data_IF_148699379095
#
_entry.id   IF_148699379095
#
_cell.length_a   1.000
_cell.length_b   1.000
_cell.length_c   1.000
_cell.angle_alpha   90.00
_cell.angle_beta   90.00
_cell.angle_gamma   90.00
#
_symmetry.space_group_name_H-M   'P 1'
#
loop_
_entity.id
_entity.type
_entity.pdbx_description
1 polymer ?
#
# COMPACT_ATOMS: atom_id res chain seq x y z
N UNK A 1 20.11 -18.40 6.07
CA UNK A 1 19.66 -17.00 5.93
C UNK A 1 17.98 -17.61 5.61
N UNK A 2 17.18 -16.76 6.33
CA UNK A 2 15.88 -16.95 6.31
C UNK A 2 14.71 -16.25 4.99
N UNK A 3 14.59 -16.89 3.49
CA UNK A 3 14.67 -17.29 2.74
C UNK A 3 12.97 -16.55 2.87
N UNK A 4 12.80 -14.89 2.35
CA UNK A 4 11.48 -14.30 2.57
C UNK A 4 10.77 -14.20 0.96
N UNK A 5 10.23 -15.48 0.50
CA UNK A 5 9.71 -15.58 -1.10
C UNK A 5 8.39 -15.34 -0.29
N UNK A 6 8.05 -14.23 -0.61
CA UNK A 6 6.31 -13.60 -0.49
C UNK A 6 5.24 -14.63 -0.61
N UNK A 7 5.23 -15.96 -1.16
CA UNK A 7 4.11 -16.95 -2.35
C UNK A 7 3.29 -17.69 -1.45
N UNK A 8 4.48 -18.29 -0.43
CA UNK A 8 3.63 -19.70 0.56
C UNK A 8 5.03 -19.59 1.42
N UNK A 9 4.25 -19.61 2.63
CA UNK A 9 4.81 -19.44 4.12
C UNK A 9 3.83 -21.06 5.03
N UNK A 10 4.66 -21.84 5.19
CA UNK A 10 4.07 -23.28 5.69
C UNK A 10 4.60 -23.42 6.87
N UNK A 11 4.38 -23.78 7.84
CA UNK A 11 4.98 -24.70 8.68
C UNK A 11 4.76 -25.96 8.96
N UNK A 12 5.74 -26.88 9.17
CA UNK A 12 5.91 -28.37 9.28
C UNK A 12 5.96 -28.78 10.83
N UNK A 13 4.61 -29.47 11.19
CA UNK A 13 5.23 -29.94 12.57
C UNK A 13 5.07 -31.68 12.82
N UNK A 14 6.24 -31.74 13.35
CA UNK A 14 6.15 -33.45 12.94
C UNK A 14 6.55 -34.09 14.38
N UNK A 15 5.30 -34.81 15.04
CA UNK A 15 6.03 -35.84 16.17
C UNK A 15 6.30 -37.11 15.89
N UNK A 16 6.36 -38.32 16.84
CA UNK A 16 6.67 -39.69 16.06
C UNK A 16 5.11 -40.27 15.74
N UNK A 17 3.71 -39.72 16.27
CA UNK A 17 2.98 -39.98 15.46
C UNK A 17 1.88 -39.35 14.59
N UNK A 18 2.53 -37.92 14.01
CA UNK A 18 1.61 -37.42 13.37
C UNK A 18 2.99 -36.51 12.68
N UNK A 19 2.94 -36.13 11.25
CA UNK A 19 3.32 -35.30 10.68
C UNK A 19 1.83 -33.73 10.35
N UNK A 20 2.18 -32.68 10.17
CA UNK A 20 1.08 -31.83 10.35
C UNK A 20 1.80 -30.55 9.39
N UNK A 21 1.26 -30.12 8.32
CA UNK A 21 1.06 -29.25 7.37
C UNK A 21 0.63 -28.08 7.73
N UNK A 22 0.72 -26.56 7.78
CA UNK A 22 -0.04 -25.98 7.68
C UNK A 22 -0.78 -25.29 6.64
N UNK A 23 -1.52 -24.74 6.25
CA UNK A 23 -2.34 -23.81 5.55
C UNK A 23 -1.12 -22.75 4.92
N UNK A 24 -1.01 -22.23 4.26
CA UNK A 24 -0.49 -20.85 3.33
C UNK A 24 -0.83 -19.96 4.69
N UNK A 25 0.28 -19.42 5.51
CA UNK A 25 0.17 -18.32 6.22
C UNK A 25 0.07 -16.96 5.28
N UNK A 26 -1.04 -16.44 5.87
CA UNK A 26 -0.87 -14.58 4.89
C UNK A 26 0.35 -14.10 5.63
N UNK A 27 0.93 -13.12 4.81
CA UNK A 27 1.87 -11.97 5.77
C UNK A 27 0.67 -11.08 6.96
N UNK A 28 1.40 -10.58 7.77
CA UNK A 28 1.22 -10.01 8.72
C UNK A 28 0.84 -8.50 8.02
N UNK A 29 -0.24 -7.41 8.52
CA UNK A 29 0.03 -6.04 7.99
C UNK A 29 1.25 -5.24 8.23
N UNK A 30 2.01 -4.94 7.46
CA UNK A 30 2.72 -3.35 7.33
C UNK A 30 2.47 -2.66 8.03
N UNK A 31 2.66 -2.31 9.26
CA UNK A 31 2.44 -0.33 9.77
C UNK A 31 3.75 0.37 9.53
N UNK A 32 3.10 1.56 9.31
CA UNK A 32 4.38 2.39 8.84
C UNK A 32 3.92 3.62 10.09
N UNK A 33 4.15 4.06 11.11
CA UNK A 33 3.71 5.19 11.87
C UNK A 33 4.66 6.16 11.88
N UNK A 34 4.33 7.29 12.24
CA UNK A 34 4.95 8.47 11.83
C UNK A 34 4.22 9.89 12.58
N UNK A 35 5.04 11.09 12.86
CA UNK A 35 4.53 12.19 13.39
C UNK A 35 4.71 13.02 11.77
N UNK A 36 3.89 13.67 11.72
CA UNK A 36 3.77 13.93 10.31
C UNK A 36 3.20 15.53 10.63
N UNK A 37 3.08 15.81 12.04
CA UNK A 37 2.49 17.21 12.47
C UNK A 37 3.21 18.43 11.47
N UNK A 38 4.47 19.01 11.36
CA UNK A 38 5.30 19.29 11.35
C UNK A 38 5.75 19.78 9.56
N UNK A 39 5.92 21.12 9.05
CA UNK A 39 6.29 21.08 8.01
C UNK A 39 7.75 20.69 7.73
N UNK A 40 8.39 20.06 6.55
CA UNK A 40 9.13 18.86 6.20
C UNK A 40 9.16 17.73 6.84
N UNK A 41 7.91 17.45 7.07
CA UNK A 41 7.83 15.86 7.34
C UNK A 41 7.55 14.84 6.73
N UNK A 42 8.18 14.08 6.27
CA UNK A 42 8.16 12.98 5.12
C UNK A 42 8.00 11.85 5.92
N UNK A 43 6.91 10.24 5.00
CA UNK A 43 7.04 9.26 5.39
C UNK A 43 7.16 8.65 3.45
N UNK A 44 8.47 7.60 3.59
CA UNK A 44 8.47 7.14 2.38
C UNK A 44 8.30 5.42 2.87
N UNK A 45 7.15 5.34 2.24
CA UNK A 45 6.08 3.71 2.45
C UNK A 45 6.84 2.98 0.97
N UNK A 46 7.66 1.84 1.20
CA UNK A 46 7.84 1.00 0.27
C UNK A 46 7.01 0.02 -0.57
N UNK A 47 5.97 0.24 -1.73
CA UNK A 47 5.25 -1.01 -1.92
C UNK A 47 6.08 -1.00 -3.33
N UNK A 48 6.83 -2.09 -3.26
CA UNK A 48 6.72 -3.20 -4.36
C UNK A 48 7.79 -2.37 -5.16
N UNK A 49 7.32 -2.06 -6.47
CA UNK A 49 8.44 -1.49 -7.50
C UNK A 49 7.57 0.21 -7.28
N UNK A 50 7.07 0.90 -6.49
CA UNK A 50 6.45 1.85 -6.55
C UNK A 50 6.75 2.26 -4.94
N UNK A 51 6.71 3.73 -4.47
CA UNK A 51 6.91 3.96 -3.12
C UNK A 51 5.84 5.11 -3.28
N UNK A 52 5.12 5.36 -2.00
CA UNK A 52 4.21 5.67 -1.32
C UNK A 52 4.87 6.94 -0.44
N UNK A 53 4.18 8.14 -0.55
CA UNK A 53 5.05 9.21 -0.05
C UNK A 53 3.53 9.63 0.92
N UNK A 54 3.85 9.94 2.18
CA UNK A 54 2.66 10.90 3.05
C UNK A 54 3.99 12.01 3.73
N UNK A 55 3.23 13.16 3.55
CA UNK A 55 4.06 14.12 3.92
C UNK A 55 3.00 15.61 4.46
N UNK A 56 3.79 16.13 5.45
CA UNK A 56 2.61 17.19 5.99
C UNK A 56 1.69 18.14 4.39
N UNK A 57 1.00 17.98 5.07
CA UNK A 57 0.14 18.94 4.37
C UNK A 57 -0.15 20.12 4.50
N UNK A 58 -0.94 20.34 6.06
CA UNK A 58 -1.22 21.62 6.60
C UNK A 58 -1.32 21.28 8.29
N UNK A 59 -1.53 22.04 9.32
CA UNK A 59 -2.24 21.50 10.24
C UNK A 59 -3.03 20.61 10.84
N UNK A 60 -3.78 20.56 9.84
CA UNK A 60 -5.15 20.02 9.75
C UNK A 60 -5.14 18.52 8.49
N UNK A 61 -4.13 18.30 8.02
CA UNK A 61 -4.24 17.71 6.63
C UNK A 61 -2.64 17.27 6.71
N UNK A 62 -2.19 15.59 5.72
CA UNK A 62 -1.08 14.88 5.35
C UNK A 62 -1.83 15.31 3.99
N UNK A 63 -0.37 15.32 3.19
CA UNK A 63 -0.97 15.04 1.47
C UNK A 63 -0.24 13.51 1.05
N UNK A 64 -0.70 12.86 0.31
CA UNK A 64 -0.49 11.56 -0.20
C UNK A 64 -0.07 11.67 -1.91
N UNK A 65 1.29 11.00 -1.80
CA UNK A 65 1.93 10.90 -3.32
C UNK A 65 1.91 9.58 -3.44
N UNK A 66 2.25 8.97 -5.39
CA UNK A 66 3.53 7.98 -5.23
C UNK A 66 3.98 8.07 -6.82
N UNK A 67 5.40 7.43 -6.52
CA UNK A 67 6.20 7.62 -7.09
C UNK A 67 6.60 6.04 -7.89
N UNK A 68 7.65 5.53 -8.97
CA UNK A 68 8.47 5.06 -9.36
C UNK A 68 9.32 5.04 -8.14
N UNK A 69 9.45 3.19 -8.02
CA UNK A 69 11.31 3.00 -7.03
C UNK A 69 12.37 3.38 -7.53
N UNK A 70 12.09 3.44 -8.79
CA UNK A 70 13.40 3.64 -9.89
C UNK A 70 12.79 4.75 -10.84
N UNK A 71 13.00 5.98 -10.94
CA UNK A 71 12.61 6.94 -12.18
C UNK A 71 12.74 6.92 -13.40
N UNK A 72 13.99 5.95 -13.66
CA UNK A 72 14.05 5.96 -15.12
C UNK A 72 13.13 4.40 -15.78
N UNK A 73 12.69 3.91 -14.60
CA UNK A 73 11.80 2.36 -15.10
C UNK A 73 10.28 2.47 -14.82
N UNK A 74 9.38 3.49 -15.71
CA UNK A 74 8.17 3.33 -15.21
C UNK A 74 7.63 2.40 -14.84
N UNK A 75 6.50 2.33 -14.03
CA UNK A 75 5.54 1.03 -13.77
C UNK A 75 4.35 1.54 -13.92
N UNK A 76 4.29 0.38 -14.77
CA UNK A 76 2.31 0.34 -15.14
C UNK A 76 1.41 -0.06 -13.83
N UNK A 77 0.46 0.55 -13.56
CA UNK A 77 -0.18 0.75 -12.11
C UNK A 77 -1.78 0.89 -12.56
N UNK A 78 -2.59 0.28 -11.48
CA UNK A 78 -4.23 0.58 -11.37
C UNK A 78 -3.95 0.74 -9.70
N UNK A 79 -4.69 2.36 -9.62
CA UNK A 79 -4.73 2.72 -8.67
C UNK A 79 -6.42 3.23 -8.40
N UNK A 80 -7.01 2.63 -7.06
CA UNK A 80 -8.53 3.47 -6.78
C UNK A 80 -7.96 3.95 -5.17
N UNK A 81 -8.46 5.29 -5.19
CA UNK A 81 -8.24 5.67 -3.97
C UNK A 81 -9.91 6.11 -3.63
N UNK A 82 -10.23 5.83 -2.25
CA UNK A 82 -11.43 6.25 -1.39
C UNK A 82 -11.23 7.52 -0.04
N UNK A 83 -12.06 8.14 0.00
CA UNK A 83 -12.01 8.88 1.13
C UNK A 83 -13.35 9.17 1.86
N UNK A 84 -13.45 8.79 2.60
CA UNK A 84 -14.84 9.47 3.34
C UNK A 84 -14.35 10.12 4.83
N UNK A 85 -15.21 11.58 4.73
CA UNK A 85 -14.64 12.56 6.18
C UNK A 85 -16.52 13.07 6.35
N UNK A 86 -15.82 13.59 7.78
CA UNK A 86 -17.19 14.50 8.43
C UNK A 86 -18.48 14.06 7.73
N UNK A 87 -18.57 12.30 8.13
CA UNK A 87 -19.36 12.07 7.89
C UNK A 87 -20.47 12.19 6.69
N UNK A 88 -20.11 12.86 6.22
CA UNK A 88 -20.97 13.22 4.67
C UNK A 88 -20.16 13.23 3.00
N UNK A 89 -18.91 13.28 3.25
CA UNK A 89 -18.60 13.59 1.75
C UNK A 89 -17.70 11.94 1.74
N UNK A 90 -17.66 11.88 0.26
CA UNK A 90 -17.00 10.94 -0.19
C UNK A 90 -16.19 11.09 -1.49
N UNK A 91 -15.62 10.97 -1.40
CA UNK A 91 -14.42 11.33 -2.65
C UNK A 91 -13.46 9.99 -3.54
N UNK A 92 -14.10 10.10 -4.56
CA UNK A 92 -12.76 9.06 -5.19
C UNK A 92 -11.99 9.31 -6.53
N UNK A 93 -10.48 8.53 -6.39
CA UNK A 93 -9.91 9.14 -7.54
C UNK A 93 -9.71 7.45 -8.23
N UNK A 94 -9.44 7.46 -9.82
CA UNK A 94 -9.44 5.98 -10.39
C UNK A 94 -8.05 6.77 -11.37
N UNK A 95 -7.27 6.09 -11.32
CA UNK A 95 -5.63 5.77 -12.29
C UNK A 95 -5.57 4.25 -12.88
N UNK A 96 -6.04 4.28 -14.09
CA UNK A 96 -6.25 2.82 -14.50
C UNK A 96 -5.52 3.10 -15.57
N UNK A 97 -4.78 1.74 -15.50
CA UNK A 97 -3.30 1.39 -16.93
C UNK A 97 -2.60 2.21 -16.72
N UNK A 98 -2.17 3.29 -15.67
CA UNK A 98 -1.30 4.18 -15.57
C UNK A 98 -0.09 4.38 -15.42
N UNK A 99 1.04 4.43 -15.97
CA UNK A 99 2.66 4.92 -16.41
C UNK A 99 2.82 5.57 -15.05
N UNK A 100 3.57 5.13 -13.76
CA UNK A 100 3.89 6.20 -13.12
C UNK A 100 5.58 5.98 -13.36
N UNK A 101 5.88 7.22 -13.10
CA UNK A 101 7.61 7.70 -13.09
C UNK A 101 7.70 8.48 -12.17
N UNK A 102 7.55 9.40 -12.40
CA UNK A 102 7.96 10.62 -11.36
C UNK A 102 6.42 10.53 -10.43
N UNK A 103 6.69 11.67 -8.75
CA UNK A 103 5.77 11.74 -8.20
C UNK A 103 4.46 12.43 -8.48
N UNK A 104 3.35 11.49 -8.25
CA UNK A 104 2.05 11.42 -8.88
C UNK A 104 1.01 11.88 -7.79
N UNK A 105 0.10 13.17 -7.47
CA UNK A 105 -0.42 12.81 -6.18
C UNK A 105 -1.76 12.63 -6.63
N UNK A 106 -1.83 11.30 -4.97
CA UNK A 106 -3.46 10.55 -5.35
C UNK A 106 -4.55 11.39 -3.92
N UNK A 107 -3.73 12.02 -3.47
CA UNK A 107 -4.66 12.68 -2.50
C UNK A 107 -3.75 13.91 -1.92
N UNK A 108 -4.32 15.33 -1.90
CA UNK A 108 -3.85 16.46 -1.55
C UNK A 108 -4.21 16.74 0.25
N UNK A 109 -5.37 16.19 0.29
CA UNK A 109 -5.84 16.80 1.70
C UNK A 109 -6.28 15.61 2.61
N UNK A 110 -5.62 15.32 3.14
CA UNK A 110 -6.22 13.93 3.93
C UNK A 110 -6.47 14.40 5.25
N UNK A 111 -7.75 14.60 6.17
CA UNK A 111 -7.44 15.02 7.33
C UNK A 111 -7.13 14.72 8.27
N UNK A 112 -6.07 15.09 9.08
CA UNK A 112 -5.60 14.61 10.36
C UNK A 112 -6.16 14.64 11.80
N UNK A 113 -7.23 14.93 11.60
CA UNK A 113 -8.20 14.93 13.09
C UNK A 113 -9.10 13.71 13.48
N UNK A 114 -8.61 12.21 12.51
CA UNK A 114 -9.16 11.60 12.93
C UNK A 114 -11.01 11.62 11.80
N UNK A 115 -10.84 12.55 11.50
CA UNK A 115 -12.01 12.93 10.39
C UNK A 115 -12.50 11.91 9.12
N UNK A 116 -11.02 11.31 9.20
CA UNK A 116 -11.74 10.61 7.65
C UNK A 116 -10.79 9.28 7.66
N UNK A 117 -11.72 8.45 6.67
CA UNK A 117 -11.40 7.00 6.38
C UNK A 117 -10.91 7.33 5.32
N UNK A 118 -9.47 6.97 4.95
CA UNK A 118 -8.54 7.02 3.92
C UNK A 118 -8.51 5.41 3.26
N UNK A 119 -8.74 4.92 2.26
CA UNK A 119 -8.27 3.76 1.77
C UNK A 119 -7.68 3.72 0.09
N UNK A 120 -6.85 2.84 -0.54
CA UNK A 120 -6.55 2.64 -1.46
C UNK A 120 -6.28 1.23 -1.58
N UNK A 121 -6.55 0.55 -2.87
CA UNK A 121 -5.89 -0.61 -4.19
C UNK A 121 -5.28 -0.01 -4.68
N UNK A 122 -3.95 -0.54 -4.27
CA UNK A 122 -2.57 -0.63 -5.38
C UNK A 122 -2.26 -1.90 -6.36
N UNK A 123 -2.46 -1.77 -7.68
CA UNK A 123 -2.24 -2.92 -8.32
C UNK A 123 -1.12 -2.30 -9.50
N UNK A 124 0.38 -2.80 -8.54
CA UNK A 124 1.07 -3.22 -10.03
C UNK A 124 2.21 -3.81 -10.62
N UNK A 125 2.60 -3.49 -11.80
CA UNK A 125 3.11 -4.62 -12.54
C UNK A 125 4.58 -4.47 -12.37
N UNK A 126 5.75 -5.43 -11.98
CA UNK A 126 6.94 -5.31 -12.10
C UNK A 126 7.36 -5.33 -13.34
N UNK A 127 8.43 -3.93 -13.68
CA UNK A 127 8.42 -3.96 -14.84
C UNK A 127 9.64 -4.89 -15.43
N UNK A 128 10.73 -6.05 -14.35
CA UNK A 128 11.35 -6.40 -15.23
C UNK A 128 10.41 -8.05 -15.50
N UNK A 129 9.70 -8.23 -14.39
CA UNK A 129 9.14 -9.68 -15.04
C UNK A 129 7.46 -9.54 -15.52
N UNK A 130 7.32 -8.62 -15.70
CA UNK A 130 5.64 -8.60 -16.36
C UNK A 130 4.87 -8.97 -15.17
N UNK A 131 5.05 -9.59 -14.14
CA UNK A 131 3.94 -10.22 -12.66
C UNK A 131 3.75 -8.68 -11.78
N UNK A 132 2.42 -8.84 -11.85
CA UNK A 132 1.28 -8.22 -10.82
C UNK A 132 1.29 -8.56 -9.18
N UNK A 133 1.57 -7.62 -8.51
CA UNK A 133 0.98 -7.45 -7.47
C UNK A 133 -0.03 -6.71 -6.71
N UNK A 134 -0.61 -6.74 -6.10
CA UNK A 134 -1.57 -6.15 -5.30
C UNK A 134 -1.63 -5.68 -3.37
N UNK A 135 -2.01 -4.55 -3.16
CA UNK A 135 -1.19 -4.04 -1.84
C UNK A 135 -3.35 -3.21 -1.74
N UNK A 136 -3.48 -3.39 -0.55
CA UNK A 136 -4.62 -2.75 0.31
C UNK A 136 -3.62 -1.42 0.93
N UNK A 137 -4.21 -0.26 0.85
CA UNK A 137 -3.18 0.79 1.67
C UNK A 137 -4.29 1.53 2.58
N UNK A 138 -4.39 1.20 4.33
CA UNK A 138 -5.26 1.83 4.89
C UNK A 138 -4.50 3.67 5.72
N UNK A 139 -4.99 4.37 5.22
CA UNK A 139 -4.38 5.87 5.83
C UNK A 139 -5.28 6.21 7.40
N UNK A 140 -4.64 6.28 8.12
CA UNK A 140 -5.47 7.03 9.43
C UNK A 140 -4.30 8.06 10.10
N UNK A 141 -5.16 9.56 10.44
CA UNK A 141 -3.99 10.43 11.15
C UNK A 141 -4.61 11.38 12.10
N UNK A 142 -4.15 11.68 12.75
CA UNK A 142 -5.08 11.86 13.82
C UNK A 142 -3.96 13.38 14.43
N UNK A 143 -4.95 14.36 15.82
CA UNK A 143 -3.49 15.17 16.26
C UNK A 143 -2.68 15.79 15.84
N UNK A 144 -3.43 16.39 14.29
CA UNK A 144 -2.79 17.31 13.47
C UNK A 144 -1.76 16.66 12.89
N UNK A 145 -1.98 15.62 12.58
CA UNK A 145 -0.82 14.32 11.78
C UNK A 145 0.36 13.78 12.80
N UNK A 146 0.21 14.39 14.06
CA UNK A 146 1.25 13.88 15.06
C UNK A 146 1.16 12.31 15.59
N UNK A 147 0.02 11.70 15.02
CA UNK A 147 -0.32 10.12 14.82
C UNK A 147 -1.02 9.66 13.71
N UNK A 148 0.03 9.19 12.17
CA UNK A 148 0.09 8.95 11.46
C UNK A 148 0.28 7.45 11.10
N UNK A 149 -1.05 6.77 10.54
CA UNK A 149 0.10 5.03 10.29
C UNK A 149 -1.01 5.03 8.77
N UNK A 150 0.24 4.15 8.02
CA UNK A 150 0.18 3.83 6.79
C UNK A 150 0.23 2.34 6.87
N UNK A 151 -1.20 1.37 6.82
CA UNK A 151 -1.49 0.25 7.21
C UNK A 151 -1.10 -0.56 5.66
N UNK A 152 -0.12 -1.05 5.29
CA UNK A 152 -0.33 -2.32 3.84
C UNK A 152 -0.26 -3.71 4.08
N UNK A 153 -1.37 -3.94 3.46
CA UNK A 153 -1.74 -5.57 3.33
C UNK A 153 -1.89 -5.78 1.83
N UNK A 154 -0.09 -6.71 1.66
CA UNK A 154 -0.37 -7.31 0.28
C UNK A 154 -1.59 -8.64 -0.02
N UNK A 155 -2.30 -8.61 -1.24
CA UNK A 155 -3.53 -9.26 -1.26
C UNK A 155 -2.69 -10.65 -1.79
N UNK A 156 -2.04 -10.39 -3.52
CA UNK A 156 -0.91 -11.41 -3.59
C UNK A 156 0.20 -10.29 -4.48
N UNK A 157 1.02 -11.46 -4.70
CA UNK A 157 2.83 -10.61 -5.38
C UNK A 157 2.40 -11.83 -6.61
N UNK A 158 3.49 -11.15 -6.82
CA UNK A 158 4.24 -12.00 -8.65
C UNK A 158 3.41 -12.85 -9.36
N UNK A 159 1.42 -12.22 -9.77
CA UNK A 159 1.00 -13.29 -10.38
C UNK A 159 0.68 -13.09 -11.53
N UNK A 160 0.16 -13.96 -12.57
CA UNK A 160 -0.54 -13.45 -14.25
C UNK A 160 -1.65 -13.52 -13.94
N UNK A 161 -2.51 -12.64 -15.09
CA UNK A 161 -3.50 -13.17 -15.11
C UNK A 161 -3.91 -13.46 -16.56
N UNK A 162 -3.95 -15.09 -16.31
CA UNK A 162 -4.63 -16.13 -17.74
C UNK A 162 -6.18 -15.50 -17.46
N UNK A 163 -6.76 -15.64 -18.92
CA UNK A 163 -8.03 -15.99 -19.22
C UNK A 163 -8.40 -17.32 -19.21
N UNK A 164 -9.74 -17.52 -18.11
CA UNK A 164 -10.28 -19.04 -17.36
C UNK A 164 -10.13 -19.54 -18.54
N UNK A 165 -9.88 -21.04 -18.53
CA UNK A 165 -9.79 -21.84 -19.71
C UNK A 165 -11.63 -22.80 -19.81
N UNK A 166 -11.82 -22.51 -20.90
CA UNK A 166 -13.21 -23.44 -21.48
C UNK A 166 -13.66 -24.84 -21.16
#
# INVERSE_FOLDING_TARGET
MAESTPTSYKLSFKTADQEVVSPNLKSNTESYNADLSKSGSVLNVPLGSLVLTAQFGSTASIRLSIRAKDTATPVLADIRRTSIYDAAAIESQTLNNTRISTSQVLDDVVYSQSQETHWMRIRQQDPATNLWSMCQVITFASNGGARTSICVDWLYTGVTFSAPSS
#
